data_IF_744299120775
#
_entry.id   IF_744299120775
#
_cell.length_a   1.000
_cell.length_b   1.000
_cell.length_c   1.000
_cell.angle_alpha   90.00
_cell.angle_beta   90.00
_cell.angle_gamma   90.00
#
_symmetry.space_group_name_H-M   'P 1'
#
loop_
_entity.id
_entity.type
_entity.pdbx_description
1 polymer ?
#
# COMPACT_ATOMS: atom_id res chain seq x y z
N UNK A 1 63.10 -50.08 15.01
CA UNK A 1 62.69 -48.51 14.23
C UNK A 1 61.40 -48.87 13.74
N UNK A 2 60.53 -47.98 14.46
CA UNK A 2 59.03 -48.13 13.65
C UNK A 2 59.41 -46.73 13.70
N UNK A 3 59.06 -46.29 12.31
CA UNK A 3 58.77 -44.61 11.64
C UNK A 3 57.24 -44.11 12.04
N UNK A 4 57.40 -43.49 12.94
CA UNK A 4 56.52 -42.30 13.06
C UNK A 4 56.51 -41.56 11.89
N UNK A 5 55.10 -41.86 11.40
CA UNK A 5 54.65 -41.40 10.06
C UNK A 5 53.43 -40.62 10.49
N UNK A 6 52.80 -40.43 11.56
CA UNK A 6 51.91 -40.33 11.88
C UNK A 6 51.12 -38.84 12.69
N UNK A 7 51.78 -37.63 12.60
CA UNK A 7 51.86 -36.76 13.08
C UNK A 7 51.56 -35.51 12.27
N UNK A 8 51.29 -35.60 10.76
CA UNK A 8 50.80 -34.01 10.03
C UNK A 8 49.80 -34.44 8.87
N UNK A 9 48.80 -35.22 9.15
CA UNK A 9 47.21 -34.85 8.75
C UNK A 9 46.57 -33.11 9.46
N UNK A 10 47.26 -32.29 9.18
CA UNK A 10 46.54 -31.20 9.91
C UNK A 10 45.21 -30.82 9.18
N UNK A 11 44.13 -31.57 10.12
CA UNK A 11 43.22 -31.04 9.42
C UNK A 11 42.94 -29.91 8.67
N UNK A 12 43.29 -29.73 7.10
CA UNK A 12 43.06 -28.57 6.05
C UNK A 12 41.51 -28.05 5.99
N UNK A 13 41.29 -27.63 7.25
CA UNK A 13 39.98 -26.37 6.76
C UNK A 13 40.30 -25.25 6.11
N UNK A 14 39.15 -25.04 5.34
CA UNK A 14 39.85 -23.92 3.93
C UNK A 14 39.92 -22.48 5.10
N UNK A 15 40.69 -21.94 4.87
CA UNK A 15 40.78 -20.84 5.20
C UNK A 15 40.17 -19.72 5.38
N UNK A 16 39.15 -19.46 4.61
CA UNK A 16 38.17 -18.45 4.46
C UNK A 16 37.14 -19.44 5.38
N UNK A 17 36.55 -20.51 5.71
CA UNK A 17 35.84 -20.60 6.94
C UNK A 17 36.25 -20.66 8.51
N UNK A 18 37.73 -20.59 8.30
CA UNK A 18 38.54 -20.66 9.37
C UNK A 18 38.00 -18.42 9.79
N UNK A 19 38.65 -17.80 8.58
CA UNK A 19 38.34 -16.21 8.64
C UNK A 19 36.67 -16.30 9.00
N UNK A 20 35.94 -16.71 8.13
CA UNK A 20 35.05 -15.98 9.00
C UNK A 20 33.97 -16.75 10.46
N UNK A 21 34.67 -17.91 10.91
CA UNK A 21 34.33 -18.25 12.28
C UNK A 21 35.40 -17.66 13.22
N UNK A 22 36.11 -16.63 13.23
CA UNK A 22 37.10 -15.66 13.83
C UNK A 22 36.31 -14.49 13.73
N UNK A 23 35.99 -13.73 12.99
CA UNK A 23 35.17 -12.52 12.60
C UNK A 23 33.87 -12.82 13.18
N UNK A 24 33.34 -13.91 13.06
CA UNK A 24 31.53 -13.53 13.12
C UNK A 24 31.01 -13.34 14.85
N UNK A 25 32.20 -13.09 15.82
CA UNK A 25 32.04 -12.72 17.33
C UNK A 25 31.85 -11.48 17.09
N UNK A 26 33.05 -10.90 16.81
CA UNK A 26 33.27 -9.50 16.15
C UNK A 26 31.46 -8.49 15.06
N UNK A 27 31.51 -9.68 14.27
CA UNK A 27 30.55 -9.16 13.57
C UNK A 27 29.22 -9.22 14.58
N UNK A 28 28.92 -10.22 15.03
CA UNK A 28 27.77 -10.06 15.97
C UNK A 28 27.86 -8.90 17.18
N UNK A 29 28.47 -8.39 17.40
CA UNK A 29 28.89 -7.52 18.16
C UNK A 29 28.17 -6.28 17.89
N UNK A 30 29.08 -6.12 16.45
CA UNK A 30 29.40 -4.90 15.79
C UNK A 30 28.17 -4.45 15.18
N UNK A 31 27.51 -5.69 14.11
CA UNK A 31 26.53 -5.47 13.29
C UNK A 31 25.16 -5.00 13.98
N UNK A 32 24.66 -5.15 15.34
CA UNK A 32 23.56 -4.25 16.00
C UNK A 32 23.86 -2.72 16.20
N UNK A 33 25.09 -2.77 16.64
CA UNK A 33 25.47 -1.44 16.76
C UNK A 33 25.30 -0.32 15.95
N UNK A 34 26.53 -1.00 14.41
CA UNK A 34 25.90 -0.58 13.54
C UNK A 34 24.49 -0.30 13.09
N UNK A 35 23.68 -0.93 13.02
CA UNK A 35 22.44 -1.15 12.54
C UNK A 35 21.80 0.25 12.98
N UNK A 36 21.89 0.20 14.77
CA UNK A 36 21.03 1.21 15.57
C UNK A 36 21.83 2.66 15.23
N UNK A 37 23.23 2.58 14.46
CA UNK A 37 23.49 3.77 14.34
C UNK A 37 23.41 4.73 12.89
N UNK A 38 23.40 3.09 11.91
CA UNK A 38 22.71 3.91 10.42
C UNK A 38 20.94 4.34 11.02
N UNK A 39 20.18 3.41 12.47
CA UNK A 39 18.78 4.16 11.97
C UNK A 39 18.56 5.47 13.21
N UNK A 40 20.18 6.24 13.55
CA UNK A 40 19.99 7.46 14.14
C UNK A 40 19.46 8.27 13.37
N UNK A 41 20.27 8.35 12.11
CA UNK A 41 19.70 8.74 10.70
C UNK A 41 17.99 9.05 10.31
N UNK A 42 17.78 8.76 10.34
CA UNK A 42 16.19 8.59 10.28
C UNK A 42 15.19 9.19 11.46
N UNK A 43 15.45 9.06 13.17
CA UNK A 43 15.17 9.11 14.16
C UNK A 43 14.14 8.52 13.96
N UNK A 44 12.66 9.26 14.84
CA UNK A 44 11.79 8.61 15.45
C UNK A 44 11.20 8.12 16.69
N UNK A 45 10.34 7.55 17.13
CA UNK A 45 10.18 7.24 18.36
C UNK A 45 10.24 5.30 18.71
N UNK A 46 10.89 4.49 17.46
CA UNK A 46 11.63 3.35 17.71
C UNK A 46 12.80 3.86 17.54
N UNK A 47 13.88 4.81 16.88
CA UNK A 47 14.56 4.90 17.57
C UNK A 47 15.14 5.36 18.65
N UNK A 48 14.46 6.49 19.64
CA UNK A 48 14.05 6.49 21.22
C UNK A 48 14.39 5.40 21.59
N UNK A 49 13.49 4.23 21.28
CA UNK A 49 13.28 3.23 21.68
C UNK A 49 14.47 2.17 22.04
N UNK A 50 15.08 1.82 20.97
CA UNK A 50 16.32 1.61 20.58
C UNK A 50 17.44 1.81 21.08
N UNK A 51 17.83 3.26 21.39
CA UNK A 51 18.69 4.03 22.02
C UNK A 51 18.79 3.68 23.60
N UNK A 52 17.53 3.87 24.19
CA UNK A 52 17.05 3.73 25.51
C UNK A 52 17.22 2.05 25.94
N UNK A 53 16.70 1.07 24.88
CA UNK A 53 16.78 -0.27 25.23
C UNK A 53 18.53 -0.75 25.13
N UNK A 54 19.54 0.25 23.77
CA UNK A 54 20.55 -0.55 23.46
C UNK A 54 21.60 -1.18 24.33
N UNK A 55 21.55 -0.69 26.02
CA UNK A 55 22.26 -1.56 26.78
C UNK A 55 21.73 -2.51 26.97
N UNK A 56 20.86 -3.28 26.70
CA UNK A 56 20.13 -4.80 26.95
C UNK A 56 19.93 -5.36 25.29
N UNK A 57 19.39 -4.32 24.37
CA UNK A 57 18.94 -4.98 23.16
C UNK A 57 20.46 -6.01 22.71
N UNK A 58 21.26 -4.34 22.03
CA UNK A 58 22.88 -4.97 21.67
C UNK A 58 23.48 -6.15 22.26
N UNK A 59 23.89 -6.31 23.33
CA UNK A 59 24.27 -7.86 24.61
C UNK A 59 23.51 -8.65 24.11
N UNK A 60 21.82 -8.85 23.85
CA UNK A 60 21.45 -9.75 23.90
C UNK A 60 21.06 -10.07 22.85
N UNK A 61 21.18 -9.57 21.39
CA UNK A 61 21.48 -10.28 19.61
C UNK A 61 22.73 -10.46 19.85
N UNK A 62 23.61 -10.14 20.45
CA UNK A 62 25.00 -10.40 20.52
C UNK A 62 25.30 -11.92 20.17
N UNK A 63 25.03 -11.81 21.84
CA UNK A 63 25.08 -13.12 22.53
C UNK A 63 24.35 -14.21 21.95
N UNK A 64 22.50 -13.79 21.53
CA UNK A 64 21.99 -14.58 20.78
C UNK A 64 22.60 -15.28 19.63
N UNK A 65 23.38 -14.19 18.45
CA UNK A 65 23.75 -14.47 17.28
C UNK A 65 25.38 -15.10 17.71
N UNK A 66 26.09 -15.41 19.07
CA UNK A 66 26.78 -16.37 18.71
C UNK A 66 26.68 -17.24 19.47
N UNK A 67 25.32 -17.63 20.03
CA UNK A 67 25.42 -19.18 20.74
C UNK A 67 25.70 -20.44 19.89
N UNK A 68 24.91 -20.07 18.51
CA UNK A 68 25.58 -21.38 17.44
C UNK A 68 26.96 -21.67 17.80
N UNK A 69 27.84 -20.71 18.09
CA UNK A 69 29.39 -20.96 17.82
C UNK A 69 30.18 -21.06 19.22
N UNK A 70 29.19 -20.65 20.43
CA UNK A 70 29.51 -21.54 21.65
C UNK A 70 29.11 -22.57 21.87
N UNK A 71 28.16 -23.31 21.25
CA UNK A 71 27.89 -24.95 21.11
C UNK A 71 28.72 -25.84 20.57
N UNK A 72 29.13 -25.30 19.57
CA UNK A 72 30.40 -25.65 18.89
C UNK A 72 31.50 -25.88 19.10
N UNK A 73 31.88 -25.05 19.62
CA UNK A 73 33.25 -24.76 20.33
C UNK A 73 33.23 -25.55 21.71
N UNK A 74 32.11 -25.40 22.40
CA UNK A 74 32.03 -26.53 23.49
C UNK A 74 32.14 -27.79 22.96
N UNK A 75 32.35 -28.38 22.09
CA UNK A 75 31.70 -29.92 21.83
C UNK A 75 33.26 -29.82 20.59
N UNK A 76 34.51 -29.24 21.10
CA UNK A 76 35.70 -28.95 20.30
C UNK A 76 35.81 -28.23 18.82
N UNK A 77 34.86 -28.18 17.97
CA UNK A 77 35.00 -27.78 16.69
C UNK A 77 35.90 -26.11 16.55
N UNK A 78 36.91 -26.48 16.06
CA UNK A 78 37.97 -25.60 15.87
C UNK A 78 37.12 -24.67 14.56
N UNK A 79 36.30 -24.96 13.97
CA UNK A 79 35.78 -23.99 12.43
C UNK A 79 34.44 -24.12 12.26
N UNK A 80 33.87 -23.37 11.65
CA UNK A 80 32.32 -23.51 11.40
C UNK A 80 31.96 -24.45 10.21
N UNK A 81 31.02 -25.95 10.48
CA UNK A 81 30.50 -25.91 9.29
C UNK A 81 29.96 -24.82 8.27
N UNK A 82 29.98 -24.82 7.21
CA UNK A 82 29.61 -24.10 5.96
C UNK A 82 28.20 -24.43 5.95
N UNK A 83 27.35 -24.89 6.16
CA UNK A 83 26.37 -25.04 6.58
C UNK A 83 25.50 -23.69 7.78
N UNK A 84 26.34 -23.64 8.46
CA UNK A 84 26.04 -23.22 9.96
C UNK A 84 26.47 -21.72 9.29
N UNK A 85 27.99 -21.71 8.75
CA UNK A 85 28.54 -20.05 8.53
C UNK A 85 27.77 -19.73 7.76
N UNK A 86 26.83 -20.33 6.44
CA UNK A 86 25.81 -19.54 5.32
C UNK A 86 24.54 -19.19 5.68
N UNK A 87 23.73 -20.02 7.28
CA UNK A 87 22.58 -19.53 7.76
C UNK A 87 22.67 -18.21 9.04
N UNK A 88 24.10 -18.47 9.52
CA UNK A 88 25.08 -17.30 9.80
C UNK A 88 24.61 -15.94 9.18
N UNK A 89 24.81 -16.23 8.08
CA UNK A 89 25.83 -14.98 7.04
C UNK A 89 24.34 -14.61 6.57
N UNK A 90 23.19 -15.21 6.09
CA UNK A 90 22.19 -14.91 5.56
C UNK A 90 20.90 -14.50 6.43
N UNK A 91 21.11 -15.05 7.87
CA UNK A 91 20.31 -14.28 8.79
C UNK A 91 21.22 -13.04 9.05
N UNK A 92 22.23 -12.54 9.20
CA UNK A 92 22.62 -11.03 9.42
C UNK A 92 22.73 -10.26 8.51
N UNK A 93 22.75 -10.46 7.18
CA UNK A 93 21.79 -9.94 5.61
C UNK A 93 20.02 -9.87 6.03
N UNK A 94 19.16 -10.51 6.57
CA UNK A 94 18.35 -10.35 6.74
C UNK A 94 17.96 -9.44 7.93
N UNK A 95 18.71 -9.32 8.65
CA UNK A 95 18.56 -8.42 10.25
C UNK A 95 19.14 -6.91 9.86
N UNK A 96 20.09 -6.83 8.93
CA UNK A 96 20.30 -5.73 8.26
C UNK A 96 19.64 -5.16 7.01
N UNK A 97 18.76 -5.91 6.46
CA UNK A 97 17.72 -5.64 5.18
C UNK A 97 17.19 -5.34 6.12
N UNK A 98 16.22 -5.34 6.70
CA UNK A 98 14.84 -5.48 7.91
C UNK A 98 15.59 -4.10 8.72
N UNK A 99 16.12 -3.74 9.21
CA UNK A 99 16.69 -2.97 9.74
C UNK A 99 16.69 -1.43 9.10
N UNK A 100 17.32 -1.26 7.85
CA UNK A 100 17.71 -0.38 6.60
C UNK A 100 16.34 0.08 6.43
N UNK A 101 15.47 -0.94 5.99
CA UNK A 101 14.22 -0.89 5.28
C UNK A 101 12.94 -0.61 5.84
N UNK A 102 12.87 -1.06 7.71
CA UNK A 102 11.81 -0.33 8.22
C UNK A 102 11.68 0.94 8.42
N UNK A 103 10.35 1.70 8.44
CA UNK A 103 10.17 3.02 8.34
C UNK A 103 9.78 3.65 9.47
N UNK A 104 10.49 4.72 9.88
CA UNK A 104 9.99 5.37 11.00
C UNK A 104 8.34 5.64 11.73
N UNK A 105 8.01 5.94 13.04
CA UNK A 105 6.86 6.63 13.19
C UNK A 105 7.42 7.78 14.34
N UNK A 106 6.85 8.69 14.14
CA UNK A 106 6.67 10.04 14.24
C UNK A 106 5.27 10.86 14.85
N UNK A 107 5.48 11.82 15.67
CA UNK A 107 3.99 12.77 16.12
C UNK A 107 3.49 13.14 14.85
N UNK A 108 4.54 13.38 13.94
CA UNK A 108 3.82 13.84 12.63
C UNK A 108 4.15 13.25 11.30
N UNK A 109 4.02 11.91 11.99
CA UNK A 109 3.62 10.99 10.51
C UNK A 109 4.67 9.87 10.23
N UNK A 110 5.16 9.23 9.32
CA UNK A 110 5.67 8.04 8.82
C UNK A 110 7.45 9.04 8.58
N UNK A 111 8.39 8.26 9.04
CA UNK A 111 9.23 8.80 8.97
C UNK A 111 10.31 7.60 7.90
N UNK A 112 11.11 8.53 6.72
CA UNK A 112 11.63 7.81 5.92
C UNK A 112 12.82 6.63 6.13
N UNK A 113 12.64 5.44 5.73
CA UNK A 113 14.01 4.57 6.46
C UNK A 113 15.69 4.80 6.28
N UNK A 114 16.83 4.54 6.62
CA UNK A 114 17.71 4.98 6.16
C UNK A 114 17.83 4.42 5.02
N UNK A 115 17.52 3.23 4.39
CA UNK A 115 17.71 2.80 3.11
C UNK A 115 16.78 4.06 1.76
N UNK A 116 16.14 4.31 1.96
CA UNK A 116 15.02 5.22 0.95
C UNK A 116 16.50 6.70 0.75
N UNK A 117 17.05 6.97 2.20
CA UNK A 117 17.77 7.97 2.56
C UNK A 117 18.83 8.04 1.23
N UNK A 118 19.40 6.86 1.58
CA UNK A 118 20.57 6.15 0.71
C UNK A 118 19.92 5.85 -1.31
N UNK A 119 18.84 5.96 -1.23
CA UNK A 119 18.18 5.14 -2.22
C UNK A 119 17.06 6.21 -2.99
N UNK A 120 17.41 7.36 -2.52
CA UNK A 120 15.60 8.45 -2.66
C UNK A 120 14.48 7.81 -4.18
N UNK A 121 15.05 7.07 -4.74
CA UNK A 121 13.73 6.20 -5.84
C UNK A 121 13.14 5.17 -5.35
N UNK A 122 13.32 4.63 -4.09
CA UNK A 122 13.21 3.60 -3.89
C UNK A 122 11.26 3.96 -2.61
N UNK A 123 10.30 2.94 -3.63
CA UNK A 123 8.76 3.61 -3.44
C UNK A 123 8.93 2.37 -1.27
N UNK A 124 7.93 3.26 -0.61
CA UNK A 124 7.63 2.91 0.22
C UNK A 124 7.02 0.97 0.14
N UNK A 125 6.30 1.23 -0.38
CA UNK A 125 5.97 -0.44 -0.47
C UNK A 125 7.19 -1.64 -1.05
N UNK A 126 8.11 -0.93 -1.99
CA UNK A 126 9.51 -1.70 -1.51
C UNK A 126 10.10 -1.96 -0.56
N UNK A 127 10.22 -0.91 0.33
CA UNK A 127 10.66 -0.65 1.92
C UNK A 127 10.23 -1.49 2.46
N UNK A 128 8.46 -2.14 2.50
CA UNK A 128 7.76 -2.45 3.15
C UNK A 128 8.47 -4.60 2.92
N UNK A 129 8.43 -4.69 1.22
CA UNK A 129 8.76 -5.81 1.03
C UNK A 129 9.88 -6.40 0.93
N UNK A 130 11.30 -5.23 1.26
CA UNK A 130 12.72 -5.61 1.88
C UNK A 130 12.45 -5.67 3.36
N UNK A 131 12.03 -4.74 4.05
CA UNK A 131 12.01 -5.48 5.20
C UNK A 131 10.93 -6.95 5.84
N UNK A 132 10.28 -6.84 4.87
CA UNK A 132 9.36 -8.11 5.19
C UNK A 132 10.38 -9.55 4.39
N UNK A 133 11.11 -9.01 3.54
CA UNK A 133 12.04 -10.29 2.93
C UNK A 133 13.17 -10.12 4.40
N UNK A 134 13.55 -9.34 4.56
CA UNK A 134 14.49 -9.47 5.55
C UNK A 134 14.29 -9.78 7.14
N UNK A 135 12.89 -9.89 7.42
CA UNK A 135 12.46 -10.68 8.53
C UNK A 135 12.17 -12.15 8.31
N UNK A 136 11.60 -12.22 7.29
CA UNK A 136 11.43 -13.97 6.71
C UNK A 136 12.88 -14.44 6.80
N UNK A 137 14.22 -13.57 6.56
CA UNK A 137 15.42 -14.19 6.31
C UNK A 137 16.08 -14.53 7.61
N UNK A 138 15.78 -13.31 8.66
CA UNK A 138 16.56 -13.03 9.23
C UNK A 138 16.73 -14.43 10.73
N UNK A 139 15.20 -14.55 11.23
CA UNK A 139 14.74 -15.20 12.22
C UNK A 139 14.86 -16.59 12.07
N UNK A 140 14.07 -17.15 10.51
CA UNK A 140 14.26 -18.94 10.72
C UNK A 140 15.50 -19.29 10.12
N UNK A 141 16.62 -18.18 8.97
CA UNK A 141 18.16 -18.78 9.29
C UNK A 141 18.58 -18.87 10.40
N UNK A 142 18.41 -18.04 11.58
CA UNK A 142 18.96 -17.92 12.69
C UNK A 142 18.21 -19.47 13.57
N UNK A 143 17.11 -19.44 13.18
CA UNK A 143 16.91 -21.21 14.31
C UNK A 143 17.43 -22.17 13.23
N UNK A 144 17.35 -22.00 11.84
CA UNK A 144 18.25 -23.33 11.15
C UNK A 144 19.35 -23.47 11.54
N UNK A 145 19.82 -22.67 11.80
CA UNK A 145 21.63 -22.42 12.45
C UNK A 145 21.85 -22.90 13.43
N UNK A 146 21.33 -22.70 14.18
CA UNK A 146 21.06 -23.00 15.82
C UNK A 146 20.53 -24.36 15.93
N UNK A 147 19.55 -24.85 15.26
CA UNK A 147 19.31 -26.20 15.40
C UNK A 147 20.40 -26.83 14.47
N UNK A 148 20.61 -26.70 13.37
CA UNK A 148 22.04 -27.47 13.05
C UNK A 148 23.28 -27.33 13.91
N UNK A 149 23.53 -26.16 14.44
CA UNK A 149 24.70 -26.05 15.64
C UNK A 149 24.20 -27.56 16.72
N UNK A 150 23.29 -27.27 16.85
CA UNK A 150 23.03 -28.26 18.35
C UNK A 150 23.07 -30.19 17.52
N UNK A 151 22.40 -30.15 16.75
CA UNK A 151 22.42 -31.64 16.22
C UNK A 151 24.29 -31.63 15.91
N UNK A 152 25.10 -30.92 14.98
CA UNK A 152 26.41 -31.38 14.84
C UNK A 152 26.95 -31.21 15.86
N UNK A 153 26.75 -31.24 17.19
CA UNK A 153 27.55 -30.94 18.75
C UNK A 153 27.13 -31.99 19.32
N UNK A 154 25.78 -32.75 18.99
CA UNK A 154 26.12 -34.39 19.55
C UNK A 154 26.43 -35.45 18.48
N UNK A 155 26.73 -35.32 17.57
CA UNK A 155 28.06 -36.05 16.70
C UNK A 155 29.00 -35.75 17.08
N UNK A 156 29.66 -35.11 17.48
CA UNK A 156 31.26 -34.46 17.61
C UNK A 156 32.21 -34.18 16.50
N UNK A 157 33.58 -33.52 16.53
CA UNK A 157 33.85 -33.96 15.24
C UNK A 157 34.27 -34.73 14.76
N UNK A 158 34.78 -35.87 15.83
CA UNK A 158 35.57 -37.19 14.89
C UNK A 158 34.94 -38.35 14.28
N UNK A 159 33.01 -38.19 14.03
CA UNK A 159 32.68 -39.20 12.92
C UNK A 159 32.24 -38.13 11.73
N UNK A 160 32.79 -37.39 11.93
CA UNK A 160 32.48 -36.10 10.30
C UNK A 160 34.26 -36.45 9.92
N UNK A 161 35.32 -36.21 10.39
CA UNK A 161 36.17 -36.28 10.26
C UNK A 161 36.41 -37.86 9.49
N UNK A 162 36.04 -38.43 10.47
CA UNK A 162 35.82 -39.84 9.32
C UNK A 162 35.03 -40.27 7.94
N UNK A 163 34.13 -39.12 7.54
CA UNK A 163 33.23 -39.60 6.63
C UNK A 163 33.85 -38.88 5.66
N UNK A 164 34.91 -37.93 6.03
CA UNK A 164 35.40 -36.91 5.20
C UNK A 164 36.71 -37.49 4.55
N UNK A 165 37.72 -38.09 5.24
CA UNK A 165 38.51 -39.07 4.97
C UNK A 165 38.83 -40.14 4.49
N UNK A 166 37.50 -40.82 3.95
CA UNK A 166 37.59 -41.94 2.98
C UNK A 166 37.26 -41.34 1.81
N UNK A 167 36.80 -40.07 1.36
CA UNK A 167 36.39 -39.29 0.27
C UNK A 167 37.42 -39.00 -0.67
N UNK A 168 38.21 -39.37 -0.81
CA UNK A 168 39.52 -39.10 -1.34
C UNK A 168 39.52 -38.46 -2.76
N UNK A 169 39.49 -36.96 -2.54
CA UNK A 169 39.14 -36.59 -3.80
C UNK A 169 39.92 -36.63 -4.81
N UNK A 170 39.81 -36.74 -6.41
CA UNK A 170 40.65 -36.66 -7.45
C UNK A 170 41.66 -35.15 -7.31
N UNK A 171 43.13 -36.02 -7.72
CA UNK A 171 44.01 -34.70 -7.44
C UNK A 171 44.38 -33.71 -8.13
N UNK A 172 43.80 -33.85 -9.26
CA UNK A 172 43.54 -32.75 -10.31
C UNK A 172 42.98 -31.39 -9.95
N UNK A 173 41.86 -31.48 -8.93
CA UNK A 173 41.21 -29.99 -8.83
C UNK A 173 42.17 -29.37 -7.86
N UNK A 174 42.69 -28.20 -8.12
CA UNK A 174 42.98 -27.01 -7.80
C UNK A 174 42.27 -26.02 -8.07
N UNK A 175 40.45 -26.51 -8.16
CA UNK A 175 39.50 -25.95 -7.59
C UNK A 175 38.95 -25.42 -5.96
N UNK A 176 38.82 -24.35 -5.63
CA UNK A 176 38.17 -24.84 -4.36
C UNK A 176 36.65 -25.64 -4.26
N UNK A 177 36.48 -26.23 -2.83
CA UNK A 177 35.56 -27.34 -3.31
C UNK A 177 34.70 -26.76 -2.87
N UNK A 178 33.30 -27.12 -4.01
CA UNK A 178 32.27 -26.31 -4.20
C UNK A 178 31.66 -25.46 -2.68
N UNK A 179 31.86 -27.01 -2.15
CA UNK A 179 31.35 -26.60 -0.63
C UNK A 179 31.96 -25.29 0.23
N UNK A 180 32.93 -24.73 0.02
CA UNK A 180 33.63 -23.47 0.72
C UNK A 180 33.51 -22.31 -0.10
N UNK A 181 32.83 -22.36 -1.07
CA UNK A 181 31.89 -21.18 -1.88
C UNK A 181 30.33 -20.82 -1.84
N UNK A 182 29.71 -22.06 -1.00
CA UNK A 182 28.34 -21.26 -0.52
C UNK A 182 28.36 -20.39 0.37
N UNK A 183 29.14 -20.02 1.55
CA UNK A 183 28.88 -18.72 2.35
C UNK A 183 28.93 -17.60 1.35
N UNK A 184 30.09 -17.33 0.26
CA UNK A 184 30.08 -16.63 -0.32
C UNK A 184 29.24 -16.58 -1.24
N UNK A 185 28.44 -17.71 -1.83
CA UNK A 185 27.21 -17.60 -2.71
C UNK A 185 26.27 -16.72 -2.11
N UNK A 186 26.35 -17.20 -0.89
CA UNK A 186 25.03 -16.85 -0.03
C UNK A 186 25.21 -15.30 0.52
N UNK A 187 26.69 -14.65 0.46
CA UNK A 187 27.11 -13.33 0.98
C UNK A 187 26.66 -12.59 0.09
N UNK A 188 26.62 -12.81 -1.12
CA UNK A 188 26.62 -12.22 -2.69
C UNK A 188 24.79 -12.23 -3.16
N UNK A 189 24.21 -13.36 -3.17
CA UNK A 189 23.19 -13.83 -3.36
C UNK A 189 21.60 -13.20 -2.65
N UNK A 190 21.77 -13.13 -0.97
CA UNK A 190 20.86 -12.12 -0.79
C UNK A 190 20.96 -10.83 -1.03
N UNK A 191 21.86 -10.03 -1.06
CA UNK A 191 21.60 -8.73 -1.21
C UNK A 191 20.93 -8.29 -3.10
N UNK A 192 21.72 -9.51 -4.00
CA UNK A 192 21.18 -9.50 -5.25
C UNK A 192 19.92 -9.90 -5.54
N UNK A 193 19.24 -10.96 -4.23
CA UNK A 193 17.71 -11.40 -4.21
C UNK A 193 16.34 -10.12 -3.72
N UNK A 194 17.66 -9.25 -2.43
CA UNK A 194 16.51 -8.68 -2.06
C UNK A 194 16.55 -7.58 -3.38
N UNK A 195 17.49 -7.06 -3.95
CA UNK A 195 17.72 -6.32 -5.13
C UNK A 195 16.07 -6.47 -6.07
N UNK A 196 16.32 -8.09 -6.41
CA UNK A 196 15.79 -8.79 -7.56
C UNK A 196 13.70 -8.83 -6.87
N UNK A 197 14.02 -8.93 -5.55
CA UNK A 197 12.69 -8.76 -4.87
C UNK A 197 11.66 -7.37 -5.03
N UNK A 198 13.01 -6.36 -4.81
CA UNK A 198 12.52 -5.09 -4.82
C UNK A 198 12.30 -4.31 -6.20
N UNK A 199 12.80 -4.81 -6.98
CA UNK A 199 12.64 -4.60 -8.48
C UNK A 199 11.43 -5.00 -9.28
N UNK A 200 10.93 -6.51 -8.92
CA UNK A 200 10.06 -7.06 -9.30
C UNK A 200 8.74 -6.30 -8.44
N UNK A 201 8.64 -6.09 -7.01
CA UNK A 201 7.62 -5.28 -6.29
C UNK A 201 7.07 -3.84 -7.53
N UNK A 202 8.54 -2.96 -7.34
CA UNK A 202 8.20 -1.68 -8.32
C UNK A 202 7.81 -2.16 -10.15
N UNK A 203 8.17 -2.87 -10.13
CA UNK A 203 7.90 -3.47 -11.56
C UNK A 203 6.12 -4.03 -11.91
N UNK A 204 6.00 -4.56 -10.52
CA UNK A 204 4.28 -4.76 -10.32
C UNK A 204 3.52 -3.72 -10.15
N UNK A 205 3.69 -2.42 -9.36
CA UNK A 205 3.68 -1.25 -9.20
C UNK A 205 3.12 -0.23 -10.45
N UNK A 206 4.29 -0.54 -11.07
CA UNK A 206 4.74 0.15 -12.18
C UNK A 206 3.69 -0.04 -13.70
N UNK A 207 3.03 -1.67 -13.63
CA UNK A 207 2.22 -2.86 -13.94
C UNK A 207 0.95 -3.18 -13.53
N UNK A 208 0.66 -2.08 -11.98
CA UNK A 208 -0.28 -2.07 -11.53
C UNK A 208 -1.57 -1.64 -12.25
N UNK A 209 -2.93 -1.53 -11.38
CA UNK A 209 -4.31 -1.33 -11.56
C UNK A 209 -4.01 -0.10 -12.14
N UNK A 210 -3.90 0.69 -13.11
CA UNK A 210 -3.88 2.15 -13.63
C UNK A 210 -4.95 2.50 -13.37
N UNK A 211 -5.23 3.68 -12.40
CA UNK A 211 -6.40 4.59 -12.21
C UNK A 211 -7.29 4.82 -13.63
N UNK A 212 -8.69 5.51 -13.51
CA UNK A 212 -9.09 5.79 -14.61
C UNK A 212 -8.55 7.08 -15.90
N UNK A 213 -7.77 7.30 -15.22
CA UNK A 213 -7.09 8.28 -15.80
C UNK A 213 -5.49 7.36 -16.57
N UNK A 214 -5.32 6.92 -16.36
CA UNK A 214 -4.40 5.55 -17.15
C UNK A 214 -3.10 6.10 -15.64
N UNK A 215 -3.59 6.54 -15.19
CA UNK A 215 -2.35 6.79 -14.14
C UNK A 215 -1.81 5.32 -13.36
N UNK A 216 -0.67 4.66 -13.11
CA UNK A 216 -0.65 3.67 -12.16
C UNK A 216 -0.06 4.47 -10.59
N UNK A 217 -0.02 3.95 -9.96
CA UNK A 217 0.32 4.34 -8.68
C UNK A 217 1.50 4.66 -8.72
N UNK A 218 2.36 4.26 -8.81
CA UNK A 218 4.21 4.51 -9.53
C UNK A 218 3.85 5.76 -10.10
N UNK A 219 3.07 5.68 -10.84
CA UNK A 219 3.52 7.26 -11.52
C UNK A 219 2.85 8.73 -10.90
N UNK A 220 1.70 8.47 -9.57
CA UNK A 220 0.83 9.34 -8.98
C UNK A 220 1.92 9.33 -8.10
N UNK A 221 2.58 8.40 -7.25
CA UNK A 221 3.31 8.27 -6.13
C UNK A 221 4.71 9.24 -6.59
N UNK A 222 5.02 9.48 -7.57
CA UNK A 222 6.25 9.77 -8.65
C UNK A 222 6.32 11.50 -8.48
N UNK A 223 4.67 12.29 -8.56
CA UNK A 223 4.43 13.55 -8.96
C UNK A 223 4.82 14.36 -8.03
N UNK A 224 5.41 15.54 -8.37
CA UNK A 224 5.52 16.40 -7.32
C UNK A 224 4.44 17.08 -6.85
N UNK A 225 4.13 18.30 -6.39
CA UNK A 225 2.83 19.22 -5.82
C UNK A 225 2.25 19.27 -7.13
N UNK A 226 2.61 20.23 -8.03
CA UNK A 226 2.49 20.71 -8.74
C UNK A 226 1.27 19.69 -9.97
N UNK A 227 2.84 18.79 -10.42
CA UNK A 227 2.08 17.77 -11.45
C UNK A 227 1.37 16.59 -10.47
N UNK A 228 0.60 16.67 -9.39
CA UNK A 228 -0.40 15.74 -8.44
C UNK A 228 -1.35 17.19 -8.78
N UNK A 229 -1.37 18.21 -8.71
CA UNK A 229 -2.52 18.92 -8.82
C UNK A 229 -3.19 19.18 -10.58
N UNK A 230 -2.00 18.98 -11.15
CA UNK A 230 -2.44 19.56 -12.35
C UNK A 230 -3.11 17.99 -12.92
N UNK A 231 -2.71 16.66 -12.51
CA UNK A 231 -3.19 15.28 -12.82
C UNK A 231 -4.55 15.55 -12.28
N UNK A 232 -4.63 15.71 -11.00
CA UNK A 232 -5.90 15.91 -10.22
C UNK A 232 -7.37 16.23 -11.26
N UNK A 233 -6.64 17.92 -11.69
CA UNK A 233 -7.47 18.12 -12.56
C UNK A 233 -7.85 17.80 -13.96
N UNK A 234 -6.60 17.47 -14.48
CA UNK A 234 -7.28 16.64 -15.45
C UNK A 234 -8.26 15.11 -15.37
N UNK A 235 -8.21 14.96 -13.88
CA UNK A 235 -8.89 13.46 -13.88
C UNK A 235 -9.89 14.11 -13.35
N UNK A 236 -10.42 15.42 -13.02
CA UNK A 236 -11.73 15.68 -12.96
C UNK A 236 -12.42 16.19 -14.11
N UNK A 237 -11.77 16.83 -15.20
CA UNK A 237 -12.41 17.04 -16.25
C UNK A 237 -12.94 15.78 -16.99
N UNK A 238 -12.01 14.29 -16.85
CA UNK A 238 -12.34 13.50 -17.60
C UNK A 238 -13.63 12.97 -16.48
N UNK A 239 -13.69 12.80 -15.33
CA UNK A 239 -15.05 12.42 -14.58
C UNK A 239 -16.04 13.44 -14.69
N UNK A 240 -16.17 14.65 -15.15
CA UNK A 240 -17.13 15.99 -15.64
C UNK A 240 -17.19 15.36 -17.29
N UNK A 241 -16.14 14.90 -17.89
CA UNK A 241 -16.87 14.68 -19.80
C UNK A 241 -17.82 13.40 -19.05
N UNK A 242 -17.64 12.29 -18.88
CA UNK A 242 -17.86 10.83 -18.65
C UNK A 242 -19.94 11.08 -17.34
N UNK A 243 -19.70 12.43 -17.23
CA UNK A 243 -21.21 12.43 -16.28
C UNK A 243 -21.96 13.54 -17.23
N UNK A 244 -21.49 14.02 -18.16
CA UNK A 244 -22.14 15.17 -19.01
C UNK A 244 -23.11 14.43 -20.31
N UNK A 245 -23.32 13.12 -20.50
CA UNK A 245 -24.13 12.81 -21.38
C UNK A 245 -25.34 12.04 -20.53
N UNK A 246 -24.95 11.50 -19.05
CA UNK A 246 -25.88 11.32 -18.67
C UNK A 246 -27.05 12.36 -17.88
N UNK A 247 -25.70 13.67 -17.35
CA UNK A 247 -26.98 14.77 -16.74
C UNK A 247 -27.68 15.39 -18.14
N UNK A 248 -27.40 15.50 -19.68
CA UNK A 248 -27.71 16.05 -20.53
C UNK A 248 -28.88 15.30 -20.66
N UNK A 249 -28.77 13.84 -20.94
CA UNK A 249 -29.97 13.03 -21.03
C UNK A 249 -30.92 13.34 -19.67
N UNK A 250 -30.38 13.21 -18.72
CA UNK A 250 -32.01 13.45 -17.64
C UNK A 250 -32.60 14.70 -17.72
N UNK A 251 -31.28 16.08 -18.03
CA UNK A 251 -31.97 17.46 -18.25
C UNK A 251 -33.13 17.47 -19.60
N UNK A 252 -32.86 16.53 -20.67
CA UNK A 252 -33.93 16.69 -21.74
C UNK A 252 -35.29 15.72 -21.59
N UNK A 253 -35.35 15.29 -20.70
CA UNK A 253 -36.72 15.15 -19.63
C UNK A 253 -37.24 15.66 -19.06
N UNK A 254 -37.22 17.02 -18.91
CA UNK A 254 -37.58 18.16 -18.05
C UNK A 254 -36.98 18.34 -16.44
N UNK A 255 -36.18 17.70 -16.12
CA UNK A 255 -35.17 17.55 -14.90
C UNK A 255 -34.53 18.36 -14.38
N UNK A 256 -34.71 19.31 -13.25
CA UNK A 256 -34.34 20.10 -12.46
C UNK A 256 -33.57 19.75 -11.44
N UNK A 257 -32.08 20.43 -11.59
CA UNK A 257 -31.18 20.33 -10.99
C UNK A 257 -31.01 20.85 -9.43
N UNK A 258 -31.39 20.63 -8.22
CA UNK A 258 -32.21 21.49 -7.03
C UNK A 258 -30.98 21.88 -6.19
N UNK A 259 -29.96 21.03 -6.33
CA UNK A 259 -28.14 22.19 -5.70
C UNK A 259 -27.36 21.27 -6.49
N UNK A 260 -26.12 22.45 -6.24
CA UNK A 260 -24.97 22.43 -7.21
C UNK A 260 -24.22 21.26 -6.80
N UNK A 261 -23.40 20.14 -7.21
CA UNK A 261 -22.71 19.02 -6.90
C UNK A 261 -20.90 19.61 -6.28
N UNK A 262 -21.05 19.46 -5.01
CA UNK A 262 -19.68 19.73 -4.81
C UNK A 262 -18.41 18.48 -4.92
N UNK A 263 -17.29 19.02 -5.48
CA UNK A 263 -16.25 17.41 -5.14
C UNK A 263 -16.17 16.90 -3.73
N UNK A 264 -16.67 16.32 -3.65
CA UNK A 264 -16.43 15.35 -2.51
C UNK A 264 -15.51 14.39 -2.50
N UNK A 265 -14.23 15.36 -1.90
CA UNK A 265 -12.81 14.76 -1.13
C UNK A 265 -13.22 13.54 0.10
N UNK A 266 -14.00 12.70 -0.47
CA UNK A 266 -13.90 11.58 0.98
C UNK A 266 -12.28 10.94 0.69
N UNK A 267 -11.41 11.70 1.99
CA UNK A 267 -10.65 10.71 2.74
C UNK A 267 -11.17 9.79 3.44
N UNK A 268 -11.16 8.22 3.31
CA UNK A 268 -11.23 7.13 3.80
C UNK A 268 -10.65 7.58 5.42
N UNK A 269 -11.15 6.83 6.32
CA UNK A 269 -10.96 6.52 7.70
C UNK A 269 -9.11 6.42 7.57
N UNK A 270 -8.62 5.65 5.88
CA UNK A 270 -7.12 5.61 5.85
C UNK A 270 -6.68 6.99 4.99
N UNK A 271 -5.53 7.69 5.60
CA UNK A 271 -5.18 9.20 5.36
C UNK A 271 -4.69 9.01 3.88
N UNK A 272 -4.85 7.91 3.14
CA UNK A 272 -3.72 7.64 1.78
C UNK A 272 -4.07 8.00 0.77
N UNK A 273 -5.50 7.73 0.83
CA UNK A 273 -6.44 7.53 -0.78
C UNK A 273 -7.45 9.03 -1.17
N UNK A 274 -7.40 9.49 -2.22
CA UNK A 274 -8.31 10.50 -2.95
C UNK A 274 -9.44 9.82 -3.57
N UNK A 275 -10.77 9.99 -3.21
CA UNK A 275 -11.69 9.74 -3.78
C UNK A 275 -12.12 10.94 -5.04
N UNK A 276 -12.83 11.48 -6.36
CA UNK A 276 -12.76 12.51 -6.54
C UNK A 276 -14.46 11.40 -7.15
N UNK A 277 -15.26 12.40 -6.58
CA UNK A 277 -16.70 12.27 -7.36
C UNK A 277 -17.37 13.20 -7.27
N UNK A 278 -18.20 13.51 -8.60
CA UNK A 278 -19.18 14.23 -8.81
C UNK A 278 -20.53 14.14 -8.65
N UNK A 279 -21.23 14.44 -7.90
CA UNK A 279 -22.46 14.22 -7.18
C UNK A 279 -23.63 15.38 -6.87
N UNK A 280 -24.77 14.75 -7.78
CA UNK A 280 -25.80 16.24 -8.15
C UNK A 280 -27.33 15.38 -7.98
N UNK A 281 -27.92 16.69 -7.39
CA UNK A 281 -29.28 16.34 -6.82
C UNK A 281 -30.62 16.76 -7.68
N UNK A 282 -31.21 16.06 -8.18
CA UNK A 282 -32.86 16.31 -8.79
C UNK A 282 -33.73 16.28 -8.07
N UNK A 283 -34.85 17.29 -8.27
CA UNK A 283 -36.38 16.69 -7.18
C UNK A 283 -37.24 16.48 -8.26
N UNK A 284 -37.96 15.37 -7.98
CA UNK A 284 -38.51 14.64 -8.31
C UNK A 284 -40.26 14.32 -8.25
N UNK A 285 -41.13 14.66 -9.05
CA UNK A 285 -42.97 14.29 -8.65
C UNK A 285 -43.09 12.69 -9.38
N UNK A 286 -42.73 12.14 -8.20
CA UNK A 286 -43.30 10.03 -8.58
C UNK A 286 -42.58 9.52 -7.19
N UNK A 287 -42.84 8.39 -7.60
CA UNK A 287 -42.20 7.05 -6.38
C UNK A 287 -40.50 6.97 -6.97
N UNK A 288 -39.79 6.97 -5.94
CA UNK A 288 -38.24 6.71 -6.34
C UNK A 288 -37.71 5.29 -7.20
N UNK A 289 -38.53 4.45 -7.01
CA UNK A 289 -38.42 3.24 -8.27
C UNK A 289 -38.57 3.64 -9.80
N UNK A 290 -39.79 4.54 -10.20
CA UNK A 290 -40.12 5.06 -11.57
C UNK A 290 -38.77 6.01 -11.78
N UNK A 291 -38.55 6.41 -10.72
CA UNK A 291 -37.41 7.72 -10.76
C UNK A 291 -36.16 7.45 -11.44
N UNK A 292 -35.54 6.23 -10.65
CA UNK A 292 -34.41 5.66 -10.66
C UNK A 292 -34.18 4.77 -11.74
N UNK A 293 -35.81 4.21 -12.06
CA UNK A 293 -35.75 3.26 -13.43
C UNK A 293 -35.25 4.07 -14.85
N UNK A 294 -35.73 5.36 -14.69
CA UNK A 294 -36.23 6.33 -15.62
C UNK A 294 -34.26 6.94 -16.17
N UNK A 295 -34.00 7.05 -14.67
CA UNK A 295 -32.24 7.56 -14.58
C UNK A 295 -31.47 6.36 -15.30
N UNK A 296 -31.48 5.28 -14.81
CA UNK A 296 -30.78 4.07 -15.15
C UNK A 296 -30.89 3.91 -16.73
N UNK A 297 -32.26 4.23 -17.63
CA UNK A 297 -32.00 4.02 -18.81
C UNK A 297 -31.77 4.65 -19.16
N UNK A 298 -31.53 6.27 -18.87
CA UNK A 298 -30.62 7.39 -19.57
C UNK A 298 -29.43 6.94 -19.56
N UNK A 299 -28.89 6.27 -18.33
CA UNK A 299 -27.38 5.85 -18.25
C UNK A 299 -27.07 4.71 -19.36
N UNK A 300 -27.77 3.77 -19.20
CA UNK A 300 -27.83 2.75 -20.04
C UNK A 300 -27.25 2.73 -21.40
N UNK A 301 -28.38 4.01 -22.33
CA UNK A 301 -28.63 4.60 -23.54
C UNK A 301 -26.98 5.36 -23.65
N UNK A 302 -26.26 5.98 -22.52
CA UNK A 302 -24.77 5.90 -22.86
C UNK A 302 -23.48 5.20 -22.50
N UNK A 303 -24.27 4.16 -22.44
CA UNK A 303 -23.18 2.74 -22.76
C UNK A 303 -22.79 2.23 -20.74
N UNK A 304 -23.72 2.64 -20.26
CA UNK A 304 -23.47 2.55 -18.25
C UNK A 304 -23.92 0.89 -18.47
N UNK A 305 -23.64 0.14 -17.87
CA UNK A 305 -24.01 -1.22 -17.81
C UNK A 305 -24.05 -1.57 -16.52
N UNK A 306 -24.96 -2.25 -15.44
CA UNK A 306 -25.26 -2.48 -14.69
C UNK A 306 -23.80 -3.35 -14.03
N UNK A 307 -23.34 -3.18 -12.81
CA UNK A 307 -22.31 -4.00 -11.82
C UNK A 307 -22.47 -4.71 -11.56
N UNK A 308 -22.59 -6.03 -12.01
CA UNK A 308 -23.10 -7.48 -11.59
C UNK A 308 -22.29 -8.30 -10.99
N UNK A 309 -21.12 -7.24 -10.38
CA UNK A 309 -20.10 -8.35 -9.62
C UNK A 309 -21.13 -8.86 -8.39
N UNK A 310 -21.49 -10.16 -8.35
CA UNK A 310 -21.92 -11.17 -7.29
C UNK A 310 -21.62 -10.09 -6.24
N UNK A 311 -22.23 -10.13 -5.14
CA UNK A 311 -21.80 -9.46 -4.04
C UNK A 311 -21.21 -10.72 -2.76
N UNK A 312 -21.37 -11.64 -3.64
CA UNK A 312 -20.49 -13.33 -2.77
C UNK A 312 -18.96 -13.37 -3.50
N UNK A 313 -18.26 -11.95 -4.38
CA UNK A 313 -17.25 -12.34 -4.52
C UNK A 313 -16.46 -11.68 -3.54
N UNK A 314 -14.82 -12.49 -3.23
CA UNK A 314 -14.06 -12.00 -2.11
C UNK A 314 -13.63 -10.45 -2.18
N UNK A 315 -14.57 -9.72 -1.22
CA UNK A 315 -14.61 -8.24 -0.84
C UNK A 315 -12.98 -7.64 -1.26
N UNK A 316 -13.34 -7.22 -2.47
CA UNK A 316 -11.97 -6.57 -3.32
C UNK A 316 -11.19 -5.80 -1.79
N UNK A 317 -10.24 -5.99 -1.30
CA UNK A 317 -9.70 -4.88 -0.32
C UNK A 317 -9.61 -3.46 -0.54
N UNK A 318 -9.82 -3.20 -1.52
CA UNK A 318 -9.62 -1.14 -2.43
C UNK A 318 -11.44 -1.15 -2.26
N UNK A 319 -12.61 -2.19 -1.75
CA UNK A 319 -13.97 -1.65 -2.01
C UNK A 319 -14.10 -1.71 0.40
N UNK A 320 -13.60 -1.81 0.88
CA UNK A 320 -13.66 -1.86 2.45
C UNK A 320 -13.97 -1.03 2.96
N UNK A 321 -13.64 0.59 2.42
CA UNK A 321 -13.63 1.86 2.86
C UNK A 321 -14.94 2.75 2.08
N UNK A 322 -15.98 1.86 0.97
CA UNK A 322 -16.67 1.82 0.56
C UNK A 322 -17.89 1.66 1.10
N UNK A 323 -18.71 2.44 2.24
CA UNK A 323 -19.76 2.35 2.51
C UNK A 323 -21.00 1.87 1.94
N UNK A 324 -20.99 1.54 0.43
CA UNK A 324 -21.47 1.26 -0.43
C UNK A 324 -20.90 0.23 -1.55
N UNK A 325 -20.36 -0.82 -1.07
CA UNK A 325 -20.39 -2.34 -1.46
C UNK A 325 -21.69 -3.12 -1.72
N UNK A 326 -22.66 -2.41 -1.80
CA UNK A 326 -24.03 -3.03 -2.10
C UNK A 326 -24.30 -3.74 -3.55
N UNK A 327 -25.42 -4.34 -3.74
CA UNK A 327 -25.68 -5.00 -4.81
C UNK A 327 -25.77 -4.09 -5.99
N UNK A 328 -25.73 -4.61 -6.98
CA UNK A 328 -25.96 -3.58 -8.03
C UNK A 328 -27.36 -3.13 -8.50
N UNK A 329 -28.28 -3.29 -7.71
CA UNK A 329 -29.39 -2.77 -7.36
C UNK A 329 -30.17 -3.00 -6.26
N UNK A 330 -30.18 -2.33 -5.64
CA UNK A 330 -30.71 -2.21 -3.90
C UNK A 330 -32.14 -1.24 -3.39
N UNK A 331 -33.16 -2.15 -2.90
CA UNK A 331 -34.22 -1.52 -2.29
C UNK A 331 -34.45 -1.55 -1.14
N UNK A 332 -35.05 -0.20 -0.56
CA UNK A 332 -35.14 0.21 1.05
C UNK A 332 -36.46 0.06 1.35
N UNK A 333 -37.41 -0.53 2.02
CA UNK A 333 -38.84 -0.63 2.37
C UNK A 333 -38.72 -0.14 3.76
N UNK A 334 -40.21 0.56 4.06
CA UNK A 334 -40.28 0.55 5.35
C UNK A 334 -40.88 -0.35 5.89
N UNK A 335 -41.66 -0.81 7.12
CA UNK A 335 -42.27 -1.60 8.21
C UNK A 335 -43.93 -2.27 7.03
N UNK A 336 -44.36 -1.29 6.25
CA UNK A 336 -45.49 -1.11 5.72
C UNK A 336 -45.15 -1.92 4.28
N UNK A 337 -44.02 -1.57 3.72
CA UNK A 337 -43.25 -1.92 2.51
C UNK A 337 -43.65 -0.99 0.97
N UNK A 338 -43.21 -0.22 1.98
CA UNK A 338 -43.64 1.52 1.49
C UNK A 338 -42.00 1.74 0.24
N UNK A 339 -41.65 1.42 -0.70
CA UNK A 339 -40.44 1.58 -1.49
C UNK A 339 -39.69 3.07 -0.85
N UNK A 340 -39.01 3.50 0.25
CA UNK A 340 -37.84 4.30 0.17
C UNK A 340 -36.99 4.74 0.01
N UNK A 341 -36.29 4.16 -0.66
CA UNK A 341 -35.19 4.34 -1.91
C UNK A 341 -34.93 2.99 -2.72
N UNK A 342 -34.70 3.57 -3.62
CA UNK A 342 -33.76 2.57 -4.87
C UNK A 342 -32.41 3.15 -5.54
N UNK A 343 -31.90 2.27 -5.28
CA UNK A 343 -30.71 2.61 -6.33
C UNK A 343 -29.90 1.62 -7.07
N UNK A 344 -28.85 2.11 -8.22
CA UNK A 344 -28.44 1.05 -8.78
C UNK A 344 -27.18 1.55 -8.97
N UNK A 345 -26.18 0.45 -8.74
CA UNK A 345 -24.70 0.62 -9.30
C UNK A 345 -24.37 0.08 -10.37
N UNK A 346 -23.67 1.18 -11.44
CA UNK A 346 -23.59 1.07 -12.77
C UNK A 346 -21.93 1.19 -13.36
N UNK A 347 -21.35 0.85 -14.25
CA UNK A 347 -19.67 1.01 -14.74
C UNK A 347 -19.50 0.92 -16.09
N UNK A 348 -19.01 1.79 -16.58
CA UNK A 348 -18.83 2.20 -17.91
C UNK A 348 -17.57 0.84 -18.59
N UNK A 349 -17.33 1.71 -20.06
CA UNK A 349 -16.50 0.67 -20.28
C UNK A 349 -15.06 1.14 -20.04
N UNK A 350 -15.01 2.17 -19.65
CA UNK A 350 -13.47 3.13 -19.36
C UNK A 350 -13.49 2.61 -17.86
N UNK A 351 -14.86 1.85 -17.23
CA UNK A 351 -14.70 1.36 -15.52
C UNK A 351 -14.94 2.98 -14.80
N UNK A 352 -15.23 3.80 -15.05
CA UNK A 352 -16.20 5.19 -14.18
C UNK A 352 -17.08 3.99 -13.27
N UNK A 353 -17.43 4.27 -12.17
CA UNK A 353 -18.81 3.95 -11.48
C UNK A 353 -19.68 4.86 -11.67
N UNK A 354 -20.78 4.70 -11.95
CA UNK A 354 -21.75 5.41 -11.13
C UNK A 354 -22.97 4.78 -10.16
N UNK A 355 -23.31 5.90 -9.34
CA UNK A 355 -24.01 5.53 -8.16
C UNK A 355 -25.48 6.61 -8.52
N UNK A 356 -26.79 5.29 -8.90
CA UNK A 356 -27.63 6.19 -8.77
C UNK A 356 -28.68 5.79 -7.92
N UNK A 357 -29.14 6.85 -7.13
CA UNK A 357 -30.02 6.74 -5.78
C UNK A 357 -31.20 7.55 -5.58
N UNK A 358 -32.90 6.95 -5.65
CA UNK A 358 -33.55 7.86 -6.15
C UNK A 358 -34.39 7.52 -4.36
N UNK A 359 -34.48 8.57 -3.39
CA UNK A 359 -35.37 8.46 -2.00
C UNK A 359 -36.25 9.61 -2.35
N UNK A 360 -37.10 8.87 -0.90
CA UNK A 360 -37.95 10.10 0.02
C UNK A 360 -37.60 10.83 0.67
N UNK A 361 -37.39 11.96 0.64
CA UNK A 361 -36.60 12.96 1.25
C UNK A 361 -37.17 12.26 2.97
N UNK A 362 -36.27 12.04 3.80
CA UNK A 362 -36.55 11.20 5.04
C UNK A 362 -36.58 12.92 6.18
N UNK A 363 -36.31 13.96 5.85
CA UNK A 363 -36.15 15.06 6.86
C UNK A 363 -37.41 15.85 7.33
N UNK A 364 -37.64 15.64 8.55
CA UNK A 364 -38.43 16.93 9.07
C UNK A 364 -37.78 18.53 8.79
N UNK A 365 -36.85 19.04 8.82
CA UNK A 365 -36.38 20.20 8.63
C UNK A 365 -36.90 20.89 7.71
N UNK A 366 -37.62 20.34 6.77
CA UNK A 366 -38.36 20.97 6.04
C UNK A 366 -39.54 22.09 6.18
N UNK A 367 -39.58 22.67 7.37
CA UNK A 367 -40.63 23.51 8.19
C UNK A 367 -40.41 25.09 7.99
N UNK A 368 -38.99 24.78 7.17
CA UNK A 368 -38.44 26.62 6.30
C UNK A 368 -38.92 26.78 5.03
N UNK A 369 -39.67 25.89 4.58
CA UNK A 369 -39.95 26.15 3.27
C UNK A 369 -40.93 27.26 3.59
N UNK A 370 -40.91 28.29 2.54
CA UNK A 370 -42.03 29.36 1.82
C UNK A 370 -43.71 28.41 1.85
N UNK A 371 -44.36 29.08 2.53
CA UNK A 371 -45.85 28.49 2.20
C UNK A 371 -45.97 28.16 0.98
N UNK A 372 -46.92 27.29 0.69
CA UNK A 372 -47.14 27.33 -0.84
C UNK A 372 -46.20 27.02 -1.93
N UNK A 373 -44.89 26.31 -1.23
CA UNK A 373 -44.02 25.37 -2.62
C UNK A 373 -44.93 24.00 -2.62
N UNK A 374 -44.96 23.10 -3.58
CA UNK A 374 -45.27 22.07 -3.85
C UNK A 374 -43.75 21.13 -2.66
N UNK A 375 -44.41 20.57 -1.91
CA UNK A 375 -42.98 19.21 -1.38
C UNK A 375 -42.66 18.49 -2.62
N UNK A 376 -41.63 18.22 -3.27
CA UNK A 376 -41.40 16.94 -4.19
C UNK A 376 -41.33 15.66 -3.54
N UNK A 377 -42.11 14.98 -4.24
CA UNK A 377 -42.12 13.54 -3.31
C UNK A 377 -41.21 13.17 -3.25
N UNK A 378 -40.11 13.21 -3.94
CA UNK A 378 -38.74 12.57 -3.99
C UNK A 378 -37.74 13.12 -4.98
N UNK A 379 -36.67 12.80 -4.46
CA UNK A 379 -35.36 13.36 -4.79
C UNK A 379 -34.15 11.97 -5.36
N UNK A 380 -33.85 12.43 -6.76
CA UNK A 380 -32.47 11.87 -7.41
C UNK A 380 -31.16 12.09 -7.22
N UNK A 381 -30.12 11.26 -6.28
CA UNK A 381 -29.18 11.44 -6.22
C UNK A 381 -28.31 10.69 -7.27
N UNK A 382 -27.27 11.54 -7.99
CA UNK A 382 -26.29 10.96 -8.86
C UNK A 382 -25.04 11.29 -8.61
N UNK A 383 -24.17 10.12 -8.27
CA UNK A 383 -22.63 10.09 -7.92
C UNK A 383 -22.30 9.21 -8.62
N UNK A 384 -21.30 10.17 -9.69
CA UNK A 384 -20.42 9.77 -10.39
C UNK A 384 -18.95 9.45 -9.78
N UNK A 385 -18.00 8.59 -9.82
CA UNK A 385 -17.08 8.60 -9.27
C UNK A 385 -16.17 7.81 -10.28
N UNK A 386 -14.60 8.63 -9.85
CA UNK A 386 -13.50 7.85 -10.57
C UNK A 386 -12.85 6.52 -9.37
N UNK A 387 -13.12 5.82 -9.63
CA UNK A 387 -12.82 4.08 -8.86
C UNK A 387 -10.76 4.65 -9.26
N UNK A 388 -10.58 3.87 -7.35
CA UNK A 388 -9.24 3.76 -7.42
C UNK A 388 -8.24 4.56 -7.77
N UNK A 389 -8.15 5.21 -6.75
CA UNK A 389 -6.57 6.07 -7.15
C UNK A 389 -5.33 5.87 -5.63
N UNK A 390 -3.95 6.10 -5.87
CA UNK A 390 -3.40 5.25 -5.16
C UNK A 390 -2.52 6.42 -4.47
N UNK A 391 -1.88 6.59 -3.54
CA UNK A 391 -1.18 7.25 -2.95
C UNK A 391 -0.44 8.19 -3.52
N UNK A 392 -0.54 9.70 -3.03
CA UNK A 392 0.06 10.50 -3.31
C UNK A 392 1.24 10.70 -2.32
N UNK A 393 2.28 11.28 -2.10
CA UNK A 393 3.59 11.27 -1.34
C UNK A 393 2.88 11.81 -0.38
N UNK A 394 2.78 11.00 1.08
CA UNK A 394 2.61 11.32 2.40
C UNK A 394 2.72 12.86 2.55
N UNK A 395 3.86 13.70 2.28
CA UNK A 395 4.27 14.46 2.34
C UNK A 395 3.00 15.78 2.39
N UNK A 396 2.23 14.96 1.35
CA UNK A 396 1.19 16.77 0.63
C UNK A 396 -0.16 16.06 1.85
N UNK A 397 -0.81 15.37 2.10
CA UNK A 397 -1.56 14.59 3.35
C UNK A 397 -1.93 15.99 4.46
N UNK A 398 -0.77 16.67 5.39
CA UNK A 398 -1.09 17.66 6.22
C UNK A 398 -1.46 18.36 5.44
N UNK A 399 -1.19 18.98 4.07
CA UNK A 399 -2.01 20.37 3.68
C UNK A 399 -3.09 20.55 2.51
N UNK A 400 -3.46 19.22 2.77
CA UNK A 400 -4.77 19.24 1.91
C UNK A 400 -6.07 19.97 3.04
N UNK A 401 -6.22 21.02 2.67
CA UNK A 401 -7.42 21.94 4.25
C UNK A 401 -8.70 20.86 4.17
N UNK A 402 -8.40 20.18 5.18
CA UNK A 402 -9.99 19.20 5.59
C UNK A 402 -10.82 20.10 6.74
N UNK A 403 -10.55 21.38 6.61
CA UNK A 403 -11.55 22.12 7.29
C UNK A 403 -11.65 23.54 6.28
N UNK A 404 -12.94 24.07 6.20
CA UNK A 404 -13.34 24.97 5.11
C UNK A 404 -12.53 26.51 5.90
N UNK A 405 -12.14 26.74 6.53
CA UNK A 405 -11.16 27.93 6.79
C UNK A 405 -9.61 28.52 6.60
N UNK A 406 -9.23 27.74 5.41
CA UNK A 406 -8.11 28.04 5.17
C UNK A 406 -8.56 28.90 3.53
N UNK A 407 -7.33 29.98 3.48
CA UNK A 407 -8.06 31.00 2.17
C UNK A 407 -7.35 29.95 1.14
N UNK A 408 -6.77 29.17 0.95
CA UNK A 408 -6.24 28.16 -0.17
C UNK A 408 -7.99 27.33 -0.49
N UNK A 409 -8.29 26.77 0.75
CA UNK A 409 -9.71 26.03 0.64
C UNK A 409 -11.03 26.64 -0.13
N UNK A 410 -10.70 27.78 0.42
CA UNK A 410 -11.72 29.01 -0.23
C UNK A 410 -11.01 29.11 -1.51
N UNK A 411 -10.38 29.54 -1.89
CA UNK A 411 -9.69 29.51 -3.49
C UNK A 411 -10.56 28.73 -4.10
N UNK A 412 -9.94 27.34 -4.12
CA UNK A 412 -10.58 26.35 -4.46
C UNK A 412 -12.01 25.74 -4.21
N UNK A 413 -12.49 26.62 -3.07
CA UNK A 413 -13.95 26.13 -3.35
C UNK A 413 -14.92 27.11 -3.13
N UNK A 414 -14.41 28.60 -3.62
CA UNK A 414 -14.89 29.99 -3.41
C UNK A 414 -14.48 30.83 -4.71
N UNK A 415 -13.94 30.06 -5.55
CA UNK A 415 -14.21 30.42 -6.95
C UNK A 415 -15.43 29.22 -6.90
N UNK A 416 -16.73 29.92 -7.79
CA UNK A 416 -17.89 28.86 -7.77
C UNK A 416 -17.58 27.57 -7.98
N UNK A 417 -18.01 26.70 -7.60
CA UNK A 417 -17.89 24.91 -7.19
C UNK A 417 -17.82 24.86 -8.88
N UNK A 418 -16.82 24.16 -9.31
CA UNK A 418 -16.33 24.51 -10.82
C UNK A 418 -17.57 24.61 -11.90
N UNK A 419 -17.80 25.61 -11.74
CA UNK A 419 -19.27 26.16 -11.98
C UNK A 419 -19.67 25.36 -13.09
N UNK A 420 -20.65 24.18 -13.12
CA UNK A 420 -21.20 23.38 -14.68
C UNK A 420 -20.42 24.36 -15.67
N UNK A 421 -19.41 24.06 -16.63
CA UNK A 421 -19.48 25.17 -17.70
C UNK A 421 -20.63 25.68 -18.43
N UNK A 422 -20.46 27.41 -17.68
CA UNK A 422 -22.21 27.80 -18.29
C UNK A 422 -22.61 27.53 -19.51
N UNK A 423 -21.75 27.72 -20.85
CA UNK A 423 -21.53 27.46 -22.37
C UNK A 423 -22.92 25.47 -21.97
N UNK A 424 -22.24 24.94 -21.17
CA UNK A 424 -23.08 23.61 -21.45
C UNK A 424 -24.46 23.22 -21.31
N UNK A 425 -24.86 24.49 -20.41
CA UNK A 425 -26.60 24.83 -20.12
C UNK A 425 -26.95 25.93 -20.23
N UNK A 426 -27.41 26.40 -21.83
CA UNK A 426 -27.83 27.62 -22.43
C UNK A 426 -29.72 27.09 -22.35
N UNK A 427 -30.56 26.26 -21.55
CA UNK A 427 -31.70 26.48 -21.38
C UNK A 427 -31.45 26.43 -19.79
N UNK A 428 -31.23 26.02 -18.75
CA UNK A 428 -31.56 26.19 -17.56
C UNK A 428 -30.91 27.86 -16.83
N UNK A 429 -30.18 28.42 -18.03
CA UNK A 429 -29.81 29.89 -17.37
C UNK A 429 -30.99 30.73 -17.70
N UNK A 430 -32.48 30.31 -18.12
CA UNK A 430 -33.18 30.71 -18.73
C UNK A 430 -34.53 30.90 -17.53
N UNK A 431 -34.27 29.91 -16.65
CA UNK A 431 -34.91 29.90 -15.77
C UNK A 431 -34.49 30.39 -14.50
N UNK A 432 -33.02 30.64 -14.30
CA UNK A 432 -32.56 31.30 -13.42
C UNK A 432 -32.78 32.89 -13.17
N UNK A 433 -32.69 33.29 -14.74
CA UNK A 433 -33.01 34.92 -14.66
C UNK A 433 -34.95 34.92 -14.52
N UNK A 434 -35.82 34.31 -14.21
CA UNK A 434 -36.74 33.89 -14.05
C UNK A 434 -37.06 34.22 -12.26
N UNK A 435 -36.31 33.26 -11.48
CA UNK A 435 -36.19 33.06 -9.90
C UNK A 435 -35.75 34.19 -9.55
N UNK A 436 -34.58 34.97 -9.92
CA UNK A 436 -33.55 36.36 -9.83
C UNK A 436 -34.95 37.21 -9.49
N UNK A 437 -35.97 37.62 -10.41
CA UNK A 437 -36.50 38.40 -10.82
C UNK A 437 -37.52 38.27 -9.46
N UNK A 438 -37.93 37.16 -9.09
CA UNK A 438 -39.22 36.62 -7.93
C UNK A 438 -38.73 37.19 -6.51
N UNK A 439 -37.28 37.19 -6.30
CA UNK A 439 -36.21 37.39 -4.97
C UNK A 439 -36.02 38.83 -4.72
N UNK A 440 -36.07 39.78 -6.28
CA UNK A 440 -35.82 40.93 -6.32
C UNK A 440 -36.83 41.96 -6.42
N UNK A 441 -38.42 41.33 -5.80
CA UNK A 441 -39.78 41.94 -5.88
C UNK A 441 -40.06 41.17 -4.42
#
# INVERSE_FOLDING_TARGET
>A
MTTSSGILSRAVGSPLLRAIWYLWLPVAWFLPVLLILLRFSSGGWETLFLVMLSPVVVPGIALLAALPRFILRRRGWRYAPASVSSLLIASAWGLALMSLAVRGSGDSGTIDSPLRTFFSGLSERAEGMIAGFGSMLAFPCYLAALVVAIVLATRGPSREAAHQSTAQPPKSAGWMRARDLIPIGVFVLVPVLAAVAAGVGTAIMRNGPRDFAGASEANTVALDRAAFEAQRERSWDRLQEQASPVRTGIAREGWLVASHGGVRSVTADEPERYRLAASWEILFDGDPGSVAKRALSVAEAQGWKRDLRDASGPADPLDASSTDTGPAEWDDTDEAGVLLRKGYRLRNDDGYVMVLRAAIPVSPAQDERVPGTPVPKSYLRVEVESGVYWEGNPSFAGDVPTSMDSPEAQRLWSNEPPTFRGDEWPGLLAVDAGWSREWER
#
